data_IF_116563683911
#
_entry.id   IF_116563683911
#
_cell.length_a   1.000
_cell.length_b   1.000
_cell.length_c   1.000
_cell.angle_alpha   90.00
_cell.angle_beta   90.00
_cell.angle_gamma   90.00
#
_symmetry.space_group_name_H-M   'P 1'
#
loop_
_entity.id
_entity.type
_entity.pdbx_description
1 polymer ?
#
# COMPACT_ATOMS: atom_id res chain seq x y z
N UNK A 1 -29.28 32.90 0.20
CA UNK A 1 -28.52 32.80 1.03
C UNK A 1 -27.29 31.27 1.18
N UNK A 2 -26.38 30.99 0.67
CA UNK A 2 -26.34 30.17 0.44
C UNK A 2 -25.71 29.46 1.69
N UNK A 3 -25.65 27.77 2.43
CA UNK A 3 -25.03 27.34 2.86
C UNK A 3 -23.77 26.16 2.25
N UNK A 4 -22.85 27.12 3.30
CA UNK A 4 -21.36 26.55 3.22
C UNK A 4 -21.39 25.53 3.79
N UNK A 5 -21.03 24.75 3.07
CA UNK A 5 -20.91 22.65 3.52
C UNK A 5 -18.91 22.94 4.02
N UNK A 6 -19.56 23.18 5.23
CA UNK A 6 -18.21 22.77 5.64
C UNK A 6 -17.69 21.37 5.94
N UNK A 7 -16.28 21.85 5.48
CA UNK A 7 -15.45 20.44 5.23
C UNK A 7 -15.20 20.06 6.39
N UNK A 8 -15.57 18.43 7.06
CA UNK A 8 -14.93 18.18 8.09
C UNK A 8 -13.69 17.48 7.91
N UNK A 9 -12.77 18.24 8.17
CA UNK A 9 -11.41 18.12 8.16
C UNK A 9 -11.09 18.34 9.49
N UNK A 10 -11.41 17.17 10.77
CA UNK A 10 -10.37 17.29 11.96
C UNK A 10 -10.61 15.93 12.39
N UNK A 11 -9.39 15.52 13.08
CA UNK A 11 -9.13 15.21 13.86
C UNK A 11 -9.01 13.26 14.02
N UNK A 12 -7.66 12.41 13.41
CA UNK A 12 -7.85 10.93 13.62
C UNK A 12 -7.03 10.86 14.73
N UNK A 13 -6.21 11.75 15.07
CA UNK A 13 -5.67 11.81 16.51
C UNK A 13 -6.22 11.30 17.94
N UNK A 14 -7.97 10.77 17.74
CA UNK A 14 -8.17 10.60 18.75
C UNK A 14 -9.14 9.36 18.73
N UNK A 15 -8.92 8.92 17.58
CA UNK A 15 -9.41 7.24 17.71
C UNK A 15 -8.72 6.32 18.22
N UNK A 16 -9.40 5.84 19.56
CA UNK A 16 -8.79 4.76 20.31
C UNK A 16 -8.02 3.72 19.47
N UNK A 17 -9.40 3.20 18.49
CA UNK A 17 -9.63 2.05 17.47
C UNK A 17 -8.28 1.90 16.81
N UNK A 18 -7.05 2.88 16.03
CA UNK A 18 -6.13 2.90 15.54
C UNK A 18 -5.10 2.81 16.29
N UNK A 19 -4.67 2.04 15.65
CA UNK A 19 -3.00 2.01 16.33
C UNK A 19 -2.23 3.55 16.23
N UNK A 20 -1.67 4.18 17.17
CA UNK A 20 -1.36 5.73 16.37
C UNK A 20 -0.57 6.01 15.88
N UNK A 21 0.24 5.31 15.03
CA UNK A 21 1.34 5.54 14.33
C UNK A 21 1.19 5.95 13.14
N UNK A 22 0.20 6.20 12.69
CA UNK A 22 -0.52 6.60 11.36
C UNK A 22 0.40 7.72 10.60
N UNK A 23 0.78 8.36 11.37
CA UNK A 23 1.26 10.30 11.13
C UNK A 23 2.56 9.97 10.71
N UNK A 24 3.57 8.40 10.86
CA UNK A 24 5.13 8.52 10.58
C UNK A 24 4.61 7.97 9.12
N UNK A 25 3.94 6.84 8.99
CA UNK A 25 3.99 6.31 8.17
C UNK A 25 3.42 6.93 6.88
N UNK A 26 2.53 7.82 7.09
CA UNK A 26 2.02 8.79 6.16
C UNK A 26 2.76 9.54 5.57
N UNK A 27 4.02 10.16 6.21
CA UNK A 27 4.94 11.06 5.94
C UNK A 27 6.28 10.84 5.01
N UNK A 28 6.48 8.79 5.54
CA UNK A 28 7.02 8.31 4.86
C UNK A 28 6.23 7.92 3.41
N UNK A 29 5.33 7.69 3.11
CA UNK A 29 4.95 7.29 1.99
C UNK A 29 4.76 8.74 0.76
N UNK A 30 4.61 10.00 1.63
CA UNK A 30 4.94 10.88 0.74
C UNK A 30 6.08 11.25 0.49
N UNK A 31 6.69 11.36 1.21
CA UNK A 31 8.80 11.91 0.68
C UNK A 31 8.58 10.41 0.04
N UNK A 32 8.37 8.91 0.10
CA UNK A 32 8.88 8.29 -1.26
C UNK A 32 7.91 8.46 -2.41
N UNK A 33 7.08 9.01 -2.69
CA UNK A 33 5.92 9.28 -3.67
C UNK A 33 6.81 10.33 -4.24
N UNK A 34 7.32 11.44 -3.64
CA UNK A 34 8.04 12.72 -4.01
C UNK A 34 9.16 12.20 -4.97
N UNK A 35 10.02 11.29 -3.89
CA UNK A 35 11.43 10.57 -4.42
C UNK A 35 11.11 9.81 -6.19
N UNK A 36 9.93 9.23 -5.74
CA UNK A 36 9.98 8.07 -6.61
C UNK A 36 9.14 9.25 -8.25
N UNK A 37 8.16 10.71 -8.05
CA UNK A 37 7.87 11.26 -9.12
C UNK A 37 9.74 11.77 -9.88
N UNK A 38 9.99 12.46 -8.41
CA UNK A 38 11.85 13.15 -8.99
C UNK A 38 12.36 12.31 -9.55
N UNK A 39 12.54 10.72 -9.41
CA UNK A 39 13.25 9.69 -10.00
C UNK A 39 13.24 9.78 -11.73
N UNK A 40 11.16 9.04 -11.68
CA UNK A 40 11.17 9.00 -12.81
C UNK A 40 11.41 10.39 -14.18
N UNK A 41 11.22 11.88 -13.20
CA UNK A 41 11.65 13.05 -13.74
C UNK A 41 13.04 12.97 -14.22
N UNK A 42 13.65 12.77 -13.68
CA UNK A 42 15.70 12.72 -13.49
C UNK A 42 15.79 11.79 -14.54
N UNK A 43 15.66 10.70 -14.73
CA UNK A 43 15.33 9.76 -15.42
C UNK A 43 14.95 9.83 -16.88
N UNK A 44 14.13 10.56 -17.43
CA UNK A 44 13.36 11.00 -18.56
C UNK A 44 13.93 12.19 -19.20
N UNK A 45 14.26 13.21 -18.31
CA UNK A 45 14.82 14.33 -18.43
C UNK A 45 16.83 14.05 -18.57
N UNK A 46 17.44 13.54 -17.87
CA UNK A 46 18.71 13.86 -18.21
C UNK A 46 19.25 12.45 -18.14
N UNK A 47 19.16 11.61 -18.31
CA UNK A 47 19.53 10.11 -18.19
C UNK A 47 19.24 9.61 -19.42
N UNK A 48 18.28 9.67 -20.26
CA UNK A 48 17.69 8.87 -21.18
C UNK A 48 17.70 7.57 -21.30
N UNK A 49 18.16 6.93 -20.29
CA UNK A 49 18.34 5.27 -20.19
C UNK A 49 16.97 4.68 -20.69
N UNK A 50 16.03 5.33 -20.60
CA UNK A 50 14.57 4.58 -20.73
C UNK A 50 14.39 5.01 -22.45
N UNK A 51 15.21 5.84 -22.72
CA UNK A 51 14.78 5.97 -24.51
C UNK A 51 15.41 4.90 -25.09
N UNK A 52 16.10 4.26 -25.08
CA UNK A 52 16.80 2.92 -25.38
C UNK A 52 15.80 1.75 -25.33
N UNK A 53 15.35 1.31 -24.32
CA UNK A 53 14.41 0.61 -23.94
C UNK A 53 13.52 0.75 -24.42
N UNK A 54 12.61 1.83 -24.56
CA UNK A 54 11.32 2.33 -25.21
C UNK A 54 10.99 2.35 -26.71
N UNK A 55 12.40 2.00 -27.41
CA UNK A 55 11.98 1.71 -28.79
C UNK A 55 11.86 0.48 -29.05
N UNK A 56 11.82 -0.45 -27.84
CA UNK A 56 11.43 -2.03 -27.89
C UNK A 56 10.47 -2.36 -27.68
N UNK A 57 9.57 -1.94 -27.08
CA UNK A 57 7.98 -2.35 -26.47
C UNK A 57 7.20 -0.85 -26.82
N UNK A 58 6.57 -0.82 -27.89
CA UNK A 58 5.70 0.44 -28.17
C UNK A 58 4.61 0.55 -26.40
N UNK A 59 4.40 1.92 -26.51
CA UNK A 59 3.99 2.65 -25.56
C UNK A 59 2.28 1.94 -24.88
N UNK A 60 1.42 1.40 -26.30
CA UNK A 60 0.34 1.08 -25.87
C UNK A 60 0.44 -0.35 -25.22
N UNK A 61 1.82 -1.06 -25.74
CA UNK A 61 1.59 -2.29 -25.10
C UNK A 61 2.01 -2.42 -23.17
N UNK A 62 2.54 -1.39 -23.21
CA UNK A 62 3.16 -0.78 -21.48
C UNK A 62 1.95 -0.58 -21.05
N UNK A 63 0.92 0.22 -21.58
CA UNK A 63 -0.03 0.19 -20.80
C UNK A 63 -1.06 -0.69 -20.65
N UNK A 64 -1.68 -1.24 -21.51
CA UNK A 64 -2.23 -2.82 -21.59
C UNK A 64 -1.40 -3.69 -20.02
N UNK A 65 -0.43 -3.86 -20.47
CA UNK A 65 0.38 -4.49 -19.32
C UNK A 65 0.13 -3.78 -18.11
N UNK A 66 0.13 -2.26 -17.58
CA UNK A 66 -0.13 -2.09 -16.37
C UNK A 66 -1.26 -2.11 -16.19
N UNK A 67 -2.13 -2.13 -16.55
CA UNK A 67 -3.54 -1.95 -16.38
C UNK A 67 -4.18 -3.02 -15.14
N UNK A 68 -3.80 -4.23 -15.06
CA UNK A 68 -3.69 -5.07 -14.08
C UNK A 68 -3.29 -4.32 -12.85
N UNK A 69 -2.11 -4.17 -12.89
CA UNK A 69 -1.40 -3.71 -11.39
C UNK A 69 -2.68 -2.51 -11.24
N UNK A 70 -2.87 -1.87 -11.76
CA UNK A 70 -3.02 -0.79 -11.61
C UNK A 70 -4.69 -0.56 -10.57
N UNK A 71 -5.35 -1.94 -11.62
CA UNK A 71 -6.93 -2.41 -11.30
C UNK A 71 -6.92 -3.34 -9.22
N UNK A 72 -5.67 -3.87 -9.24
CA UNK A 72 -4.96 -4.31 -8.24
C UNK A 72 -5.03 -3.79 -7.52
N UNK A 73 -4.16 -2.52 -7.68
CA UNK A 73 -3.69 -1.56 -6.65
C UNK A 73 -5.28 -0.65 -6.29
N UNK A 74 -5.82 -0.27 -6.70
CA UNK A 74 -7.24 0.70 -6.85
C UNK A 74 -8.27 -0.01 -6.17
N UNK A 75 -8.34 -1.77 -6.14
CA UNK A 75 -9.19 -2.74 -5.41
C UNK A 75 -8.58 -2.57 -4.31
N UNK A 76 -7.69 -2.96 -3.98
CA UNK A 76 -6.61 -3.18 -2.58
C UNK A 76 -7.04 -2.15 -1.71
N UNK A 77 -6.56 -0.55 -2.06
CA UNK A 77 -6.96 0.48 -1.64
C UNK A 77 -8.15 0.61 -1.06
N UNK A 78 -8.94 0.85 -2.10
CA UNK A 78 -10.27 1.20 -2.38
C UNK A 78 -11.07 0.41 -0.59
N UNK A 79 -10.65 -1.25 -0.91
CA UNK A 79 -11.22 -1.64 0.24
C UNK A 79 -10.86 -1.86 1.46
N UNK A 80 -9.27 -2.10 1.62
CA UNK A 80 -8.35 -1.86 2.66
C UNK A 80 -8.63 -0.26 3.17
N UNK A 81 -8.50 0.84 2.91
CA UNK A 81 -9.49 2.05 3.53
C UNK A 81 -10.82 2.06 3.82
N UNK A 82 -11.77 1.48 3.29
CA UNK A 82 -12.75 1.13 3.73
C UNK A 82 -13.38 0.46 4.98
N UNK A 83 -12.03 -0.89 5.29
CA UNK A 83 -12.28 -1.40 6.37
C UNK A 83 -11.50 -1.09 7.59
N UNK A 84 -10.91 0.05 7.00
CA UNK A 84 -9.77 0.70 8.43
C UNK A 84 -10.74 2.23 8.92
N UNK A 85 -11.27 2.88 8.10
CA UNK A 85 -11.87 4.16 8.16
C UNK A 85 -13.16 4.45 8.16
N UNK A 86 -14.37 3.09 7.23
CA UNK A 86 -14.99 3.03 7.15
C UNK A 86 -16.17 2.65 8.32
N UNK A 87 -15.35 1.83 9.68
CA UNK A 87 -16.31 1.34 10.49
C UNK A 87 -15.39 2.25 11.53
N UNK A 88 -16.25 2.86 12.58
CA UNK A 88 -15.64 3.24 13.60
C UNK A 88 -15.81 2.24 14.86
N UNK A 89 -14.51 1.64 15.56
CA UNK A 89 -15.13 1.18 16.75
C UNK A 89 -14.68 1.37 17.41
N UNK A 90 -14.96 1.10 18.79
CA UNK A 90 -15.17 1.62 20.43
C UNK A 90 -13.82 1.46 20.89
N UNK A 91 -13.13 0.05 20.14
CA UNK A 91 -11.77 -0.71 20.97
C UNK A 91 -10.84 -1.10 19.61
N UNK A 92 -9.58 -1.34 19.59
CA UNK A 92 -8.63 -1.76 19.04
C UNK A 92 -8.97 -2.98 18.70
N UNK A 93 -9.35 -3.96 17.75
CA UNK A 93 -9.30 -5.21 17.40
C UNK A 93 -9.34 -5.51 16.35
N UNK A 94 -9.03 -7.01 15.83
CA UNK A 94 -8.01 -7.60 15.18
C UNK A 94 -8.97 -7.39 13.52
N UNK A 95 -8.95 -7.17 12.66
CA UNK A 95 -9.63 -6.88 11.46
C UNK A 95 -9.06 -8.06 10.56
N UNK A 96 -9.88 -9.05 9.92
CA UNK A 96 -9.33 -10.22 9.11
C UNK A 96 -10.70 -10.72 8.45
N UNK A 97 -11.04 -9.97 7.92
CA UNK A 97 -12.49 -9.63 7.19
C UNK A 97 -11.99 -9.04 5.78
N UNK A 98 -12.85 -9.41 4.89
CA UNK A 98 -12.23 -8.67 3.27
C UNK A 98 -10.94 -8.64 3.25
N UNK A 99 -9.92 -7.64 2.53
CA UNK A 99 -9.02 -8.11 1.50
C UNK A 99 -7.90 -8.25 2.98
N UNK A 100 -8.05 -7.89 4.33
CA UNK A 100 -7.33 -8.06 5.57
C UNK A 100 -7.44 -9.92 5.40
N UNK A 101 -8.15 -10.47 4.87
CA UNK A 101 -8.08 -11.86 4.88
C UNK A 101 -7.51 -12.46 4.11
N UNK A 102 -6.83 -12.07 3.23
CA UNK A 102 -5.88 -12.16 2.06
C UNK A 102 -4.58 -12.19 2.31
N UNK A 103 -4.32 -10.95 2.91
CA UNK A 103 -2.74 -10.36 2.90
C UNK A 103 -2.72 -9.22 4.36
N UNK A 104 -2.16 -8.72 5.03
CA UNK A 104 -2.24 -8.05 6.39
C UNK A 104 -2.13 -6.81 6.23
N UNK A 105 -1.70 -6.07 5.11
CA UNK A 105 -1.03 -4.79 4.56
C UNK A 105 -1.69 -4.87 3.00
N UNK A 106 -3.18 -4.72 2.73
CA UNK A 106 -3.25 -4.56 1.83
C UNK A 106 -3.25 -3.09 1.23
N UNK A 107 -3.27 -1.89 1.88
CA UNK A 107 -3.21 -0.86 1.49
C UNK A 107 -1.44 -0.50 1.04
N UNK A 108 -0.25 -1.13 1.64
CA UNK A 108 0.81 -1.20 1.30
C UNK A 108 1.19 -2.18 -0.03
N UNK A 109 0.79 -3.44 -0.12
CA UNK A 109 0.54 -3.71 -1.37
C UNK A 109 0.24 -3.26 -2.72
N UNK A 110 -0.96 -2.61 -2.17
CA UNK A 110 -1.42 -1.97 -3.03
C UNK A 110 -0.65 -0.76 -4.24
N UNK A 111 -0.09 -0.46 -3.10
CA UNK A 111 1.02 1.24 -3.39
C UNK A 111 2.28 0.65 -3.83
N UNK A 112 2.38 -0.42 -3.44
CA UNK A 112 3.35 -1.17 -4.18
C UNK A 112 3.57 -1.22 -5.76
N UNK A 113 2.02 -2.42 -6.00
CA UNK A 113 1.48 -2.30 -7.30
C UNK A 113 1.19 -1.07 -8.15
N UNK A 114 1.05 0.34 -7.88
CA UNK A 114 0.87 1.57 -7.92
C UNK A 114 2.08 1.20 -9.01
N UNK A 115 3.08 1.69 -8.20
CA UNK A 115 4.37 2.26 -8.56
C UNK A 115 4.93 1.07 -9.35
N UNK A 116 4.92 0.06 -9.40
CA UNK A 116 5.07 -0.96 -10.38
C UNK A 116 4.65 -0.91 -11.68
N UNK A 117 3.12 -0.78 -11.73
CA UNK A 117 2.23 -0.13 -12.88
C UNK A 117 3.09 1.07 -14.02
N UNK A 118 3.44 1.99 -12.95
CA UNK A 118 4.53 3.20 -13.20
C UNK A 118 5.50 2.94 -13.94
N UNK A 119 6.42 1.96 -13.79
CA UNK A 119 7.48 1.90 -13.99
C UNK A 119 7.30 1.00 -15.42
N UNK A 120 6.11 -0.11 -15.04
CA UNK A 120 6.19 -0.79 -16.45
C UNK A 120 5.85 0.40 -17.88
N UNK A 121 5.11 1.26 -17.59
CA UNK A 121 4.52 2.48 -18.71
C UNK A 121 6.02 3.00 -18.50
N UNK A 122 7.02 3.57 -18.27
CA UNK A 122 7.86 4.58 -17.94
C UNK A 122 9.46 3.13 -18.28
N UNK A 123 9.09 2.10 -18.17
CA UNK A 123 10.79 1.40 -18.48
C UNK A 123 11.58 2.10 -17.63
N UNK A 124 11.71 2.52 -16.89
CA UNK A 124 12.87 3.40 -15.71
C UNK A 124 13.27 2.90 -15.09
N UNK A 125 14.95 2.48 -15.19
CA UNK A 125 16.17 1.62 -14.23
C UNK A 125 15.80 2.15 -12.97
N UNK A 126 15.85 3.78 -12.65
CA UNK A 126 15.76 4.67 -11.74
C UNK A 126 14.61 4.18 -10.58
N UNK A 127 13.64 4.63 -11.19
CA UNK A 127 12.32 4.07 -10.50
C UNK A 127 12.07 2.99 -9.92
N UNK A 128 12.63 1.75 -11.19
CA UNK A 128 12.83 0.29 -10.61
C UNK A 128 13.87 0.21 -9.16
N UNK A 129 14.69 1.04 -9.43
CA UNK A 129 15.72 1.25 -8.25
C UNK A 129 15.17 1.55 -6.49
N UNK A 130 14.20 2.79 -6.94
CA UNK A 130 13.46 3.50 -5.76
C UNK A 130 12.25 2.60 -5.32
N UNK A 131 11.69 1.69 -6.46
CA UNK A 131 10.86 0.50 -5.90
C UNK A 131 11.38 -0.23 -4.92
N UNK A 132 12.67 -0.62 -5.38
CA UNK A 132 12.62 -1.52 -4.25
C UNK A 132 12.74 -1.54 -3.25
N UNK A 133 13.93 0.09 -2.91
CA UNK A 133 14.00 0.66 -1.62
C UNK A 133 12.11 1.27 -0.98
N UNK A 134 10.92 1.25 -1.76
CA UNK A 134 9.86 1.61 -1.60
C UNK A 134 9.01 -0.10 -0.72
N UNK A 135 9.63 -1.09 -1.19
CA UNK A 135 9.46 -2.31 -1.07
C UNK A 135 10.18 -2.32 0.37
N UNK A 136 11.21 -2.36 0.31
CA UNK A 136 12.31 -2.41 1.84
C UNK A 136 11.61 -1.60 2.83
N UNK A 137 11.03 -0.44 2.93
CA UNK A 137 10.27 0.52 3.92
C UNK A 137 9.39 -0.03 3.88
N UNK A 138 8.28 -0.41 3.18
CA UNK A 138 7.05 -0.93 3.59
C UNK A 138 7.30 -2.33 4.48
N UNK A 139 7.93 -3.03 4.40
CA UNK A 139 8.19 -4.11 4.91
C UNK A 139 8.53 -3.98 6.26
N UNK A 140 9.51 -2.49 6.50
CA UNK A 140 10.12 -2.55 7.96
C UNK A 140 8.70 -1.59 8.68
N UNK A 141 7.93 -0.90 7.87
CA UNK A 141 6.68 0.07 8.51
C UNK A 141 5.51 -1.29 8.81
N UNK A 142 5.68 -2.36 8.23
CA UNK A 142 4.54 -3.14 8.49
C UNK A 142 5.43 -3.83 9.53
N UNK A 143 6.32 -4.28 9.67
CA UNK A 143 7.25 -5.09 11.04
C UNK A 143 6.85 -4.16 12.53
N UNK A 144 7.23 -3.13 11.93
CA UNK A 144 6.58 -2.03 13.40
C UNK A 144 5.51 -1.92 13.56
N UNK A 145 4.11 -1.37 12.83
CA UNK A 145 3.09 -1.55 13.40
C UNK A 145 2.68 -2.76 13.71
N UNK A 146 2.76 -4.18 12.85
CA UNK A 146 2.85 -5.18 13.72
C UNK A 146 3.29 -5.84 15.23
N UNK A 147 4.32 -5.27 15.61
CA UNK A 147 4.79 -4.90 17.00
C UNK A 147 3.71 -4.30 17.81
N UNK A 148 3.65 -3.15 17.22
CA UNK A 148 2.27 -2.38 18.13
C UNK A 148 1.22 -3.12 18.13
N UNK A 149 1.33 -4.04 17.23
CA UNK A 149 -0.86 -4.82 17.06
C UNK A 149 -0.20 -5.74 18.48
N UNK A 150 0.63 -6.37 18.24
CA UNK A 150 0.87 -7.57 19.35
C UNK A 150 1.23 -6.69 21.07
N UNK A 151 1.59 -6.09 20.84
CA UNK A 151 1.72 -5.35 22.35
C UNK A 151 0.15 -4.70 22.63
N UNK A 152 -0.83 -4.48 22.22
CA UNK A 152 -1.72 -4.26 21.94
C UNK A 152 -3.31 -5.27 22.05
N UNK A 153 -2.77 -6.56 21.37
CA UNK A 153 -4.07 -7.38 21.55
C UNK A 153 -3.16 -8.52 21.35
N UNK A 154 -1.90 -8.75 21.98
CA UNK A 154 -1.30 -9.96 22.22
C UNK A 154 -1.71 -11.31 21.25
N UNK A 155 -1.99 -12.05 21.69
CA UNK A 155 -2.17 -13.47 21.42
C UNK A 155 -3.11 -13.29 19.96
N UNK A 156 -4.45 -12.62 20.10
CA UNK A 156 -4.73 -12.92 18.88
C UNK A 156 -4.56 -12.41 17.51
N UNK A 157 -3.42 -10.90 17.78
CA UNK A 157 -2.72 -10.73 16.47
C UNK A 157 -2.03 -11.70 16.05
N UNK A 158 -1.34 -12.45 16.93
CA UNK A 158 -0.45 -13.06 16.63
C UNK A 158 -1.11 -14.67 15.91
N UNK A 159 -1.63 -14.89 16.64
CA UNK A 159 -2.99 -16.01 15.29
C UNK A 159 -2.99 -15.87 14.10
N UNK A 160 -3.76 -14.31 14.34
CA UNK A 160 -3.97 -13.86 12.52
C UNK A 160 -2.81 -13.60 11.79
N UNK A 161 -1.30 -13.41 12.31
CA UNK A 161 0.03 -13.18 11.25
C UNK A 161 0.30 -14.56 11.18
N UNK A 162 -0.17 -15.68 12.28
CA UNK A 162 0.25 -17.16 11.26
C UNK A 162 -1.05 -17.55 10.68
N UNK A 163 -2.02 -17.14 10.25
CA UNK A 163 -2.84 -17.24 9.24
C UNK A 163 -2.60 -16.51 7.91
N UNK A 164 -2.56 -15.40 8.33
CA UNK A 164 -2.82 -14.89 7.07
C UNK A 164 -1.19 -13.65 6.37
N UNK A 165 -0.51 -14.03 5.47
CA UNK A 165 1.16 -13.55 5.04
C UNK A 165 0.72 -11.68 5.06
N UNK A 166 1.93 -11.15 5.01
CA UNK A 166 2.42 -9.99 5.21
C UNK A 166 1.79 -9.44 3.81
N UNK A 167 2.23 -9.54 2.72
CA UNK A 167 2.07 -9.32 1.39
C UNK A 167 2.12 -10.01 0.32
N UNK A 168 2.59 -11.09 0.20
CA UNK A 168 2.58 -12.20 -0.90
C UNK A 168 1.06 -13.18 -0.58
N UNK A 169 -0.05 -12.88 -1.02
CA UNK A 169 -1.36 -13.97 -1.00
C UNK A 169 -0.39 -15.52 -1.45
N UNK A 170 -0.18 -16.14 0.14
CA UNK A 170 -0.39 -17.30 0.04
C UNK A 170 -1.40 -18.14 -0.23
N UNK A 171 -2.30 -18.79 -1.38
CA UNK A 171 -3.10 -19.89 -1.42
C UNK A 171 -2.89 -21.11 -0.16
N UNK A 172 -2.38 -20.45 1.17
CA UNK A 172 -2.37 -21.61 2.02
C UNK A 172 -4.02 -22.60 2.11
N UNK A 173 -4.16 -23.14 1.50
CA UNK A 173 -5.56 -24.03 1.33
C UNK A 173 -5.80 -24.63 3.26
N UNK A 174 -7.11 -23.62 3.36
CA UNK A 174 -7.56 -23.67 5.23
C UNK A 174 -8.11 -25.21 4.91
N UNK A 175 -7.32 -25.82 5.56
CA UNK A 175 -7.36 -26.96 6.10
C UNK A 175 -9.01 -26.33 7.06
N UNK A 176 -10.47 -26.65 6.13
CA UNK A 176 -11.74 -26.79 7.13
C UNK A 176 -11.34 -27.93 8.21
N UNK A 177 -11.17 -27.69 9.18
CA UNK A 177 -11.29 -28.82 10.44
C UNK A 177 -12.81 -28.48 10.80
N UNK A 178 -13.49 -29.40 10.35
CA UNK A 178 -14.82 -29.86 10.76
C UNK A 178 -15.94 -29.05 11.03
#
# INVERSE_FOLDING_TARGET
MGERKGYKQKSYEHRKDLAGEHSISDIGQIILLILFITGLLVDKLILHFSVFSAELIPFYLRIIFSLPFFIFSFVLARFGLKTVFGEKREELVVIKSGVFSIVRHPIYLGSILLYFGFIIISLSVVAFCIWIIIIIFYYFISRYEEKLLIDKLGIQYEKYMNEVPMFIPMFCRKNRHN
#
